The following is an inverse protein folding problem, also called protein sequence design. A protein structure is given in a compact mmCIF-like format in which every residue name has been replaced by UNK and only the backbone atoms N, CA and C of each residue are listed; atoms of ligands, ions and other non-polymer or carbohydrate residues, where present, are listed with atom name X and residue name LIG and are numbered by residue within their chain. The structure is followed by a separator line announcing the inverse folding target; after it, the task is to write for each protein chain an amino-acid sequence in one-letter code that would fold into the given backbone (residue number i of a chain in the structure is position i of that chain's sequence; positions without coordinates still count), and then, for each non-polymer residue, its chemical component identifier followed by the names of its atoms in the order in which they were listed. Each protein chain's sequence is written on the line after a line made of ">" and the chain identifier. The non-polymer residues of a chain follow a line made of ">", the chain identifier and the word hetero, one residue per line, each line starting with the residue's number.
data_IF_027521210511
#
_entry.id   IF_027521210511
#
_cell.length_a   1.000
_cell.length_b   1.000
_cell.length_c   1.000
_cell.angle_alpha   90.00
_cell.angle_beta   90.00
_cell.angle_gamma   90.00
#
_symmetry.space_group_name_H-M   'P 1'
#
loop_
_entity.id
_entity.type
_entity.pdbx_description
1 polymer ?
#
# COMPACT_ATOMS: atom_id res chain seq x y z
N UNK A 1 -3.02 21.27 14.73
CA UNK A 1 -4.49 20.67 13.93
C UNK A 1 -4.94 19.97 15.08
N UNK A 2 -6.54 19.90 15.16
CA UNK A 2 -7.12 19.93 16.34
C UNK A 2 -7.81 18.27 16.25
N UNK A 3 -7.42 17.66 17.38
CA UNK A 3 -7.59 16.59 18.26
C UNK A 3 -9.04 16.20 17.97
N UNK A 4 -9.45 14.91 18.09
CA UNK A 4 -10.97 14.54 17.78
C UNK A 4 -11.74 14.49 19.57
N UNK A 5 -10.70 14.75 20.48
CA UNK A 5 -11.15 15.17 21.91
C UNK A 5 -10.86 16.46 21.94
N UNK A 6 -10.03 17.23 21.50
CA UNK A 6 -9.94 18.60 21.80
C UNK A 6 -11.45 19.30 21.24
N UNK A 7 -11.99 18.96 19.73
CA UNK A 7 -12.82 19.26 19.56
C UNK A 7 -14.46 18.66 20.18
N UNK A 8 -14.48 17.81 20.96
CA UNK A 8 -15.36 17.77 21.99
C UNK A 8 -15.51 17.72 22.88
N UNK A 9 -14.26 18.37 23.55
CA UNK A 9 -14.29 19.06 25.22
C UNK A 9 -14.60 20.56 24.96
N UNK A 10 -14.25 20.99 23.50
CA UNK A 10 -14.85 22.65 23.42
C UNK A 10 -15.82 23.07 23.89
N UNK A 11 -15.46 24.22 25.04
CA UNK A 11 -16.45 24.58 25.45
C UNK A 11 -16.73 26.17 24.99
N UNK A 12 -18.15 26.53 24.81
CA UNK A 12 -18.16 28.09 24.43
C UNK A 12 -18.90 29.11 25.62
N UNK A 13 -18.03 30.10 26.00
CA UNK A 13 -18.90 31.16 26.88
C UNK A 13 -20.43 31.34 26.58
N UNK A 14 -20.98 31.63 27.67
CA UNK A 14 -22.28 32.16 27.47
C UNK A 14 -22.35 33.88 26.59
N UNK A 15 -23.52 34.35 25.92
CA UNK A 15 -23.11 35.52 25.72
C UNK A 15 -24.41 36.29 26.55
N UNK A 16 -23.84 37.98 26.44
CA UNK A 16 -24.32 38.73 27.56
C UNK A 16 -26.09 38.37 27.60
N UNK A 17 -26.56 38.47 26.38
CA UNK A 17 -27.99 38.23 26.00
C UNK A 17 -28.53 36.57 25.64
N UNK A 18 -28.07 35.66 26.13
CA UNK A 18 -28.40 34.25 26.23
C UNK A 18 -27.82 33.61 24.82
N UNK A 19 -27.61 32.48 24.82
CA UNK A 19 -26.48 31.77 23.73
C UNK A 19 -25.32 32.13 23.98
N UNK A 20 -24.71 31.77 22.96
CA UNK A 20 -23.19 31.53 22.85
C UNK A 20 -22.26 32.98 22.53
N UNK A 21 -21.35 32.87 22.68
CA UNK A 21 -20.82 34.33 21.81
C UNK A 21 -20.25 33.53 20.38
N UNK A 22 -20.83 34.17 19.47
CA UNK A 22 -21.28 34.33 18.10
C UNK A 22 -19.65 34.20 17.57
N UNK A 23 -18.73 35.32 18.24
CA UNK A 23 -17.22 35.30 17.77
C UNK A 23 -16.09 34.10 17.77
N UNK A 24 -16.42 33.75 19.15
CA UNK A 24 -15.79 32.29 19.97
C UNK A 24 -16.29 31.17 18.50
N UNK A 25 -18.05 31.12 18.55
CA UNK A 25 -17.93 29.95 17.55
C UNK A 25 -17.84 30.12 16.37
N UNK A 26 -17.78 31.11 15.77
CA UNK A 26 -17.36 31.44 14.54
C UNK A 26 -16.02 31.31 14.38
N UNK A 27 -14.70 31.26 14.92
CA UNK A 27 -13.21 31.56 15.17
C UNK A 27 -12.94 29.84 15.20
N UNK A 28 -13.85 29.30 16.24
CA UNK A 28 -13.55 28.37 16.15
C UNK A 28 -13.49 27.26 15.11
N UNK A 29 -14.84 27.74 14.12
CA UNK A 29 -15.56 26.64 13.11
C UNK A 29 -14.45 26.89 12.06
N UNK A 30 -13.62 28.45 11.75
CA UNK A 30 -12.95 28.50 11.19
C UNK A 30 -11.53 27.52 11.26
N UNK A 31 -11.06 27.55 12.49
CA UNK A 31 -9.69 26.17 12.83
C UNK A 31 -10.29 25.41 12.26
N UNK A 32 -11.83 25.00 13.16
CA UNK A 32 -12.06 23.42 12.67
C UNK A 32 -12.45 22.97 10.82
N UNK A 33 -12.55 24.48 9.97
CA UNK A 33 -12.83 23.98 8.99
C UNK A 33 -11.79 23.74 8.08
N UNK A 34 -10.29 24.20 8.64
CA UNK A 34 -9.28 24.86 8.05
C UNK A 34 -8.21 23.13 8.31
N UNK A 35 -9.09 22.68 9.88
CA UNK A 35 -7.54 21.32 9.98
C UNK A 35 -8.28 20.37 9.76
N UNK A 36 -10.25 20.44 9.42
CA UNK A 36 -10.95 19.45 8.62
C UNK A 36 -10.68 19.46 6.84
N UNK A 37 -10.11 20.20 6.12
CA UNK A 37 -9.58 20.40 4.75
C UNK A 37 -8.40 20.15 4.51
N UNK A 38 -7.53 20.26 5.63
CA UNK A 38 -6.26 19.61 5.88
C UNK A 38 -6.43 17.92 5.78
N UNK A 39 -7.58 17.40 6.86
CA UNK A 39 -7.11 16.24 6.95
C UNK A 39 -7.77 15.48 5.54
N UNK A 40 -8.81 16.19 5.13
CA UNK A 40 -9.55 15.46 3.95
C UNK A 40 -8.39 15.16 2.71
N UNK A 41 -7.78 16.64 2.27
CA UNK A 41 -6.66 16.36 1.64
C UNK A 41 -5.40 15.40 2.02
N UNK A 42 -5.29 15.15 3.00
CA UNK A 42 -4.37 14.43 3.40
C UNK A 42 -4.78 12.70 3.30
N UNK A 43 -6.36 12.89 3.21
CA UNK A 43 -6.97 11.77 3.65
C UNK A 43 -6.92 11.13 2.35
N UNK A 44 -7.07 12.05 0.86
CA UNK A 44 -6.98 11.59 -0.32
C UNK A 44 -6.05 11.32 -1.18
N UNK A 45 -4.92 11.82 -0.43
CA UNK A 45 -3.18 12.01 -0.90
C UNK A 45 -2.85 10.33 -0.25
N UNK A 46 -3.03 9.99 0.75
CA UNK A 46 -2.92 8.69 1.52
C UNK A 46 -3.26 7.46 0.62
N UNK A 47 -4.50 7.78 0.08
CA UNK A 47 -5.76 6.89 -0.41
C UNK A 47 -5.08 6.72 -1.84
N UNK A 48 -4.44 7.44 -2.26
CA UNK A 48 -3.85 7.55 -3.41
C UNK A 48 -2.17 6.62 -3.55
N UNK A 49 -1.75 7.22 -2.66
CA UNK A 49 -0.71 6.39 -2.39
C UNK A 49 -0.81 4.64 -1.64
N UNK A 50 -1.45 4.62 -1.48
CA UNK A 50 -2.31 3.24 -0.62
C UNK A 50 -2.49 2.53 -2.26
N UNK A 51 -3.10 3.03 -3.47
CA UNK A 51 -3.31 2.33 -4.25
C UNK A 51 -2.48 1.74 -5.12
N UNK A 52 -1.00 2.89 -4.67
CA UNK A 52 0.15 2.70 -6.15
C UNK A 52 0.68 1.50 -5.25
N UNK A 53 0.82 1.77 -3.94
CA UNK A 53 1.70 0.29 -3.01
C UNK A 53 0.66 -0.90 -3.56
N UNK A 54 -0.33 -1.21 -3.38
CA UNK A 54 -0.91 -2.14 -4.03
C UNK A 54 -0.61 -2.68 -5.41
N UNK A 55 -1.13 -1.85 -6.37
CA UNK A 55 -0.21 -2.06 -7.43
C UNK A 55 1.25 -2.32 -7.60
N UNK A 56 2.12 -1.76 -7.17
CA UNK A 56 3.39 -2.38 -7.23
C UNK A 56 4.17 -3.38 -6.33
N UNK A 57 3.03 -4.07 -5.46
CA UNK A 57 3.08 -5.38 -4.96
C UNK A 57 2.56 -6.32 -6.07
N UNK A 58 1.49 -5.92 -6.65
CA UNK A 58 1.06 -6.82 -7.32
C UNK A 58 1.78 -7.27 -8.55
N UNK A 59 2.45 -5.82 -9.33
CA UNK A 59 3.45 -6.22 -10.01
C UNK A 59 4.67 -7.44 -9.62
N UNK A 60 5.43 -6.58 -8.30
CA UNK A 60 6.49 -7.66 -7.67
C UNK A 60 5.85 -9.08 -7.33
N UNK A 61 4.79 -9.26 -7.40
CA UNK A 61 3.71 -10.49 -6.80
C UNK A 61 4.27 -11.53 -8.67
N UNK A 62 3.63 -10.76 -9.64
CA UNK A 62 3.48 -11.07 -10.90
C UNK A 62 5.17 -11.36 -11.57
N UNK A 63 6.09 -10.56 -11.28
CA UNK A 63 7.26 -10.81 -11.42
C UNK A 63 7.76 -12.30 -10.61
N UNK A 64 7.81 -12.41 -9.56
CA UNK A 64 7.99 -13.61 -8.75
C UNK A 64 7.09 -15.00 -9.41
N UNK A 65 6.42 -14.73 -9.77
CA UNK A 65 5.91 -16.20 -10.47
C UNK A 65 6.15 -16.02 -11.73
N UNK A 66 6.58 -15.44 -12.80
CA UNK A 66 7.06 -15.45 -13.77
C UNK A 66 8.83 -15.75 -13.76
N UNK A 67 9.15 -15.48 -12.79
CA UNK A 67 10.87 -15.95 -12.19
C UNK A 67 10.64 -17.47 -11.93
N UNK A 68 9.72 -17.30 -10.98
CA UNK A 68 9.26 -18.87 -10.35
C UNK A 68 9.34 -20.08 -11.49
N UNK A 69 8.36 -19.69 -12.11
CA UNK A 69 8.03 -20.59 -13.66
C UNK A 69 9.05 -20.58 -14.56
N UNK A 70 10.11 -19.68 -15.17
CA UNK A 70 11.29 -19.72 -15.28
C UNK A 70 12.25 -20.53 -14.91
N UNK A 71 12.69 -20.44 -13.68
CA UNK A 71 13.41 -21.23 -12.53
C UNK A 71 12.81 -22.86 -13.00
N UNK A 72 11.48 -22.96 -12.43
CA UNK A 72 10.99 -24.42 -12.90
C UNK A 72 11.15 -25.41 -14.26
N UNK A 73 11.48 -24.32 -15.38
CA UNK A 73 11.38 -24.71 -17.04
C UNK A 73 12.95 -25.01 -16.69
N UNK A 74 13.62 -23.71 -16.56
CA UNK A 74 15.15 -24.15 -16.70
C UNK A 74 15.22 -25.37 -15.99
N UNK A 75 15.21 -25.72 -15.19
CA UNK A 75 15.29 -26.58 -14.11
C UNK A 75 15.06 -28.19 -14.97
N UNK A 76 13.56 -28.04 -15.37
CA UNK A 76 13.19 -29.13 -16.00
C UNK A 76 13.65 -29.49 -17.15
N UNK A 77 14.13 -28.21 -18.16
CA UNK A 77 15.16 -28.22 -18.84
C UNK A 77 16.93 -29.32 -18.77
N UNK A 78 16.75 -28.27 -18.01
CA UNK A 78 18.64 -29.29 -17.06
C UNK A 78 18.62 -30.76 -17.10
N UNK A 79 17.25 -31.31 -16.34
CA UNK A 79 16.79 -32.61 -16.14
C UNK A 79 16.82 -33.22 -17.40
N UNK A 80 16.18 -32.69 -17.89
CA UNK A 80 15.95 -33.58 -19.84
C UNK A 80 17.11 -33.58 -20.41
N UNK A 81 18.15 -32.60 -20.23
CA UNK A 81 19.51 -32.92 -20.90
C UNK A 81 20.23 -33.68 -20.19
N UNK A 82 20.06 -33.92 -18.82
CA UNK A 82 21.35 -34.92 -18.01
C UNK A 82 20.56 -36.59 -18.61
N UNK A 83 18.89 -36.80 -18.62
CA UNK A 83 18.63 -37.56 -19.04
C UNK A 83 19.30 -38.36 -20.61
N UNK A 84 18.92 -37.22 -21.52
CA UNK A 84 19.25 -37.71 -22.75
C UNK A 84 21.17 -37.53 -23.19
N UNK A 85 21.92 -36.71 -21.97
CA UNK A 85 23.38 -37.18 -21.88
C UNK A 85 23.96 -38.65 -21.25
N UNK A 86 22.83 -38.60 -20.73
CA UNK A 86 23.03 -40.51 -19.71
C UNK A 86 23.40 -41.45 -20.70
N UNK A 87 22.27 -41.63 -21.57
CA UNK A 87 21.75 -42.71 -22.45
C UNK A 87 23.42 -42.90 -23.52
N UNK A 88 22.85 -41.76 -23.93
CA UNK A 88 24.58 -41.60 -24.79
C UNK A 88 25.95 -42.04 -23.96
N UNK A 89 26.55 -41.46 -23.50
CA UNK A 89 27.25 -41.61 -22.57
C UNK A 89 27.79 -43.25 -22.42
N UNK A 90 26.50 -43.63 -21.69
CA UNK A 90 26.34 -45.28 -21.52
C UNK A 90 27.06 -46.20 -22.86
N UNK A 91 25.79 -45.47 -23.75
CA UNK A 91 26.27 -46.60 -25.35
C UNK A 91 27.48 -46.20 -25.74
N UNK A 92 28.00 -45.37 -25.62
CA UNK A 92 29.11 -44.56 -26.15
C UNK A 92 30.31 -45.63 -25.18
N UNK A 93 30.22 -45.66 -23.99
CA UNK A 93 31.20 -46.37 -22.92
C UNK A 93 31.16 -47.96 -22.98
N UNK A 94 29.62 -48.39 -23.40
CA UNK A 94 29.61 -49.95 -24.45
C UNK A 94 30.26 -49.93 -25.16
N UNK A 95 29.99 -48.84 -26.25
CA UNK A 95 30.64 -49.50 -27.70
C UNK A 95 32.56 -49.44 -27.50
N UNK A 96 32.94 -49.16 -26.74
CA UNK A 96 34.57 -49.03 -26.19
C UNK A 96 34.69 -50.78 -25.44
#
# INVERSE_FOLDING_TARGET
>A
MLTPQEVSERAFPKASFGGYNMTQVDEFLDVLTEDYSALYSENAVLKSKMKVLVEKVEEYRSTEEAMRKALMTAQRMADDLVKEAEPVSYTHLRAH
#
